data_IF_343391183556
#
_entry.id   IF_343391183556
#
_cell.length_a   1.000
_cell.length_b   1.000
_cell.length_c   1.000
_cell.angle_alpha   90.00
_cell.angle_beta   90.00
_cell.angle_gamma   90.00
#
_symmetry.space_group_name_H-M   'P 1'
#
loop_
_entity.id
_entity.type
_entity.pdbx_description
1 polymer ?
#
# COMPACT_ATOMS: atom_id res chain seq x y z
N UNK A 1 16.16 4.59 12.09
CA UNK A 1 15.96 3.88 11.75
C UNK A 1 15.09 3.53 10.59
N UNK A 2 15.56 3.24 9.14
CA UNK A 2 14.62 3.50 7.63
C UNK A 2 13.52 2.33 7.49
N UNK A 3 12.40 3.00 7.24
CA UNK A 3 11.19 2.46 6.87
C UNK A 3 11.05 1.99 5.54
N UNK A 4 11.06 1.12 5.04
CA UNK A 4 10.80 0.79 3.21
C UNK A 4 9.59 1.35 2.90
N UNK A 5 9.49 0.90 2.03
CA UNK A 5 8.11 1.78 1.51
C UNK A 5 6.75 0.35 1.30
N UNK A 6 7.33 -0.91 1.73
CA UNK A 6 6.51 -1.51 1.96
C UNK A 6 5.83 -2.01 3.49
N UNK A 7 6.90 -1.36 4.46
CA UNK A 7 6.07 -1.30 5.55
C UNK A 7 5.26 0.37 5.60
N UNK A 8 5.70 1.55 4.96
CA UNK A 8 5.09 2.79 4.85
C UNK A 8 3.37 2.64 4.70
N UNK A 9 3.54 1.48 3.43
CA UNK A 9 2.10 1.06 2.63
C UNK A 9 0.92 0.19 3.90
N UNK A 10 1.66 -0.43 4.24
CA UNK A 10 1.22 -1.43 5.73
C UNK A 10 0.73 -0.70 6.39
N UNK A 11 1.67 0.33 7.07
CA UNK A 11 0.95 1.05 8.16
C UNK A 11 0.00 2.05 7.80
N UNK A 12 -0.20 2.46 6.16
CA UNK A 12 -0.64 3.47 5.78
C UNK A 12 -2.59 2.82 5.79
N UNK A 13 -2.21 1.31 5.20
CA UNK A 13 -3.66 0.86 5.27
C UNK A 13 -3.87 0.25 6.19
N UNK A 14 -3.30 0.17 7.57
CA UNK A 14 -3.66 -0.53 8.78
C UNK A 14 -4.44 0.96 9.36
N UNK A 15 -3.92 1.74 9.35
CA UNK A 15 -4.81 3.31 9.94
C UNK A 15 -5.71 3.62 9.26
N UNK A 16 -5.73 3.64 7.47
CA UNK A 16 -7.20 3.79 7.20
C UNK A 16 -8.49 3.07 7.57
N UNK A 17 -7.90 1.90 7.90
CA UNK A 17 -9.06 0.85 8.27
C UNK A 17 -10.10 0.40 6.80
N UNK A 18 -9.56 0.62 5.77
CA UNK A 18 -10.38 0.68 4.61
C UNK A 18 -9.47 -0.07 2.96
N UNK A 19 -10.07 -0.12 2.23
CA UNK A 19 -9.20 -0.49 0.93
C UNK A 19 -9.10 1.21 0.16
N UNK A 20 -7.38 1.00 -0.38
CA UNK A 20 -7.16 2.66 -0.77
C UNK A 20 -6.41 2.64 -2.40
N UNK A 21 -6.66 3.23 -2.93
CA UNK A 21 -6.08 3.16 -4.21
C UNK A 21 -4.46 3.61 -4.15
N UNK A 22 -4.02 3.51 -5.30
CA UNK A 22 -2.49 3.63 -5.17
C UNK A 22 -2.54 5.10 -5.53
N UNK A 23 -3.01 5.96 -5.32
CA UNK A 23 -3.21 7.45 -5.45
C UNK A 23 -3.14 7.75 -4.19
N UNK A 24 -3.54 7.52 -3.59
CA UNK A 24 -4.44 7.44 -2.10
C UNK A 24 -3.28 7.50 -1.35
N UNK A 25 -2.49 6.45 -1.58
CA UNK A 25 -1.66 6.04 -0.66
C UNK A 25 -0.39 6.84 -1.27
N UNK A 26 0.19 7.07 -2.19
CA UNK A 26 0.99 8.39 -2.79
C UNK A 26 0.59 9.58 -2.18
N UNK A 27 -0.59 9.69 -1.76
CA UNK A 27 -1.03 11.03 -1.12
C UNK A 27 -0.53 11.37 0.29
N UNK A 28 -1.00 9.91 0.90
CA UNK A 28 -0.72 9.31 2.49
C UNK A 28 0.77 9.60 2.72
N UNK A 29 1.27 9.34 2.04
CA UNK A 29 2.92 8.50 2.27
C UNK A 29 4.08 9.75 2.27
N UNK A 30 3.49 10.59 1.15
CA UNK A 30 4.44 10.86 0.35
C UNK A 30 5.60 10.62 -0.58
N UNK A 31 4.70 9.23 -0.46
CA UNK A 31 6.10 8.41 -1.67
C UNK A 31 5.28 8.52 -3.22
N UNK A 32 6.17 8.28 -4.40
CA UNK A 32 5.77 8.03 -5.55
C UNK A 32 4.62 7.19 -6.04
N UNK A 33 3.76 7.06 -7.20
CA UNK A 33 3.23 6.32 -7.30
C UNK A 33 3.81 5.06 -7.75
N UNK A 34 4.82 5.48 -8.29
CA UNK A 34 5.69 4.06 -9.30
C UNK A 34 6.09 3.06 -8.12
N UNK A 35 6.51 3.95 -6.97
CA UNK A 35 7.33 3.18 -5.60
C UNK A 35 6.19 2.30 -5.09
N UNK A 36 5.03 3.79 -5.30
CA UNK A 36 4.17 2.58 -4.51
C UNK A 36 3.21 1.54 -4.98
N UNK A 37 3.51 1.46 -6.27
CA UNK A 37 2.76 0.60 -6.80
C UNK A 37 3.81 -0.47 -7.31
N UNK A 38 4.75 -0.07 -7.27
CA UNK A 38 6.05 -1.39 -6.88
C UNK A 38 5.67 -2.01 -5.54
N UNK A 39 6.10 -1.45 -4.42
CA UNK A 39 5.67 -2.09 -2.85
C UNK A 39 4.53 -2.90 -3.17
N UNK A 40 3.36 -2.27 -3.08
CA UNK A 40 2.28 -3.42 -3.69
C UNK A 40 1.77 -4.45 -4.11
N UNK A 41 3.02 -4.34 -5.19
CA UNK A 41 3.16 -5.47 -5.91
C UNK A 41 3.45 -6.47 -4.88
N UNK A 42 4.94 -6.20 -4.21
CA UNK A 42 5.36 -6.90 -3.66
C UNK A 42 4.97 -7.64 -2.59
N UNK A 43 4.22 -6.58 -1.94
CA UNK A 43 3.14 -6.75 -0.54
C UNK A 43 2.01 -8.06 -0.94
N UNK A 44 1.49 -8.01 -2.25
CA UNK A 44 0.33 -8.70 -2.89
C UNK A 44 1.16 -10.15 -2.85
N UNK A 45 2.44 -10.32 -3.74
CA UNK A 45 3.19 -11.66 -3.81
C UNK A 45 3.32 -12.27 -2.70
N UNK A 46 3.59 -10.91 -1.71
CA UNK A 46 4.13 -11.97 -0.12
C UNK A 46 2.64 -12.27 0.62
N UNK A 47 1.59 -11.91 -0.24
CA UNK A 47 0.35 -12.41 0.76
C UNK A 47 0.15 -11.62 2.04
N UNK A 48 0.54 -10.37 1.87
CA UNK A 48 0.49 -9.53 2.95
C UNK A 48 -0.73 -8.69 2.70
N UNK A 49 -1.17 -8.23 1.42
CA UNK A 49 -2.57 -7.50 1.39
C UNK A 49 -3.24 -8.16 0.33
N UNK A 50 -4.51 -7.61 0.38
CA UNK A 50 -5.48 -8.43 -0.84
C UNK A 50 -5.73 -7.16 -1.93
N UNK A 51 -6.70 -7.13 -2.87
CA UNK A 51 -7.14 -5.89 -4.18
C UNK A 51 -8.52 -6.88 -3.54
N UNK A 52 -9.25 -5.95 -2.71
CA UNK A 52 -10.90 -6.21 -2.86
C UNK A 52 -11.59 -5.99 -4.04
N UNK A 53 -10.81 -4.91 -4.47
CA UNK A 53 -11.77 -4.03 -5.75
C UNK A 53 -10.76 -3.88 -6.73
N UNK A 54 -10.69 -3.52 -8.36
CA UNK A 54 -10.13 -3.20 -8.89
C UNK A 54 -9.23 -1.76 -8.27
N UNK A 55 -8.24 -1.71 -8.67
CA UNK A 55 -7.02 -0.46 -8.01
C UNK A 55 -7.53 -0.07 -6.74
N UNK A 56 -7.92 -1.16 -5.53
CA UNK A 56 -7.95 -0.93 -4.36
C UNK A 56 -7.08 -1.64 -4.06
N UNK A 57 -6.71 -1.52 -2.62
CA UNK A 57 -5.76 -2.74 -1.51
C UNK A 57 -5.83 -2.35 -0.49
N UNK A 58 -6.29 -3.23 0.49
CA UNK A 58 -6.55 -3.35 2.09
C UNK A 58 -5.20 -4.45 2.11
N UNK A 59 -5.18 -4.15 3.75
CA UNK A 59 -4.89 -5.31 4.75
C UNK A 59 -5.33 -6.32 4.77
N UNK A 60 -4.45 -7.68 4.80
CA UNK A 60 -5.28 -8.92 5.05
C UNK A 60 -5.84 -9.39 6.30
#
# INVERSE_FOLDING_TARGET
MFMNVETMIMDTLKNAGKPLKTGEISDLTGIDKKEVSKGLKGLKVQDKIISPKNCYYSIK
#
